data_IF_776176729969
#
_entry.id   IF_776176729969
#
_cell.length_a   1.000
_cell.length_b   1.000
_cell.length_c   1.000
_cell.angle_alpha   90.00
_cell.angle_beta   90.00
_cell.angle_gamma   90.00
#
_symmetry.space_group_name_H-M   'P 1'
#
loop_
_entity.id
_entity.type
_entity.pdbx_description
1 polymer ?
#
# COMPACT_ATOMS: atom_id res chain seq x y z
N UNK A 1 -14.51 -7.76 0.81
CA UNK A 1 -15.35 -6.75 1.69
C UNK A 1 -16.11 -5.73 0.52
N UNK A 2 -17.56 -5.29 0.72
CA UNK A 2 -18.28 -4.80 -0.20
C UNK A 2 -17.91 -3.12 -0.27
N UNK A 3 -16.61 -2.92 0.04
CA UNK A 3 -16.10 -1.18 -0.16
C UNK A 3 -14.59 -1.61 -0.47
N UNK A 4 -14.62 -0.51 -1.68
CA UNK A 4 -13.50 -0.33 -2.38
C UNK A 4 -12.80 -0.21 -1.38
N UNK A 5 -11.51 -0.40 -1.84
CA UNK A 5 -10.05 -0.27 -0.85
C UNK A 5 -9.47 1.34 -1.13
N UNK A 6 -9.92 1.81 -2.45
CA UNK A 6 -9.57 3.00 -2.60
C UNK A 6 -10.40 4.01 -1.80
N UNK A 7 -11.94 3.89 -1.76
CA UNK A 7 -12.50 4.28 -0.59
C UNK A 7 -11.91 4.52 0.67
N UNK A 8 -11.95 3.15 1.46
CA UNK A 8 -11.67 3.00 2.54
C UNK A 8 -10.28 3.88 2.90
N UNK A 9 -9.16 4.05 1.93
CA UNK A 9 -8.33 4.28 2.02
C UNK A 9 -8.25 6.38 1.68
N UNK A 10 -9.01 6.99 1.33
CA UNK A 10 -9.48 8.19 0.71
C UNK A 10 -10.11 8.91 2.40
N UNK A 11 -11.10 7.85 3.35
CA UNK A 11 -11.54 8.28 4.24
C UNK A 11 -11.23 8.00 5.45
N UNK A 12 -9.43 7.55 5.67
CA UNK A 12 -9.17 7.63 6.48
C UNK A 12 -7.99 8.54 6.83
N UNK A 13 -7.63 8.06 8.43
CA UNK A 13 -7.01 9.58 8.79
C UNK A 13 -5.71 9.86 8.08
N UNK A 14 -4.40 8.30 7.77
CA UNK A 14 -4.29 8.56 7.16
C UNK A 14 -3.73 9.08 5.64
N UNK A 15 -4.76 8.95 5.01
CA UNK A 15 -4.76 9.76 3.90
C UNK A 15 -5.26 11.67 3.96
N UNK A 16 -5.50 12.02 4.90
CA UNK A 16 -5.99 13.05 5.47
C UNK A 16 -4.04 13.85 6.05
N UNK A 17 -3.70 13.11 6.45
CA UNK A 17 -2.30 13.53 6.90
C UNK A 17 -0.70 12.78 6.04
N UNK A 18 -1.14 12.37 4.94
CA UNK A 18 -0.67 12.09 3.70
C UNK A 18 -0.48 13.39 2.78
N UNK A 19 -1.84 14.31 2.65
CA UNK A 19 -2.38 15.07 2.10
C UNK A 19 -1.99 16.43 2.83
N UNK A 20 -1.54 16.58 4.08
CA UNK A 20 -1.16 17.01 4.85
C UNK A 20 0.58 17.58 5.28
N UNK A 21 0.82 16.63 4.13
CA UNK A 21 2.72 16.42 4.38
C UNK A 21 3.23 15.59 5.58
N UNK A 22 2.39 15.08 6.68
CA UNK A 22 3.11 14.96 8.04
C UNK A 22 3.99 13.31 7.46
N UNK A 23 3.67 12.75 6.78
CA UNK A 23 3.78 11.73 6.82
C UNK A 23 5.57 11.69 5.85
N UNK A 24 5.61 12.50 5.22
CA UNK A 24 7.48 12.51 4.21
C UNK A 24 7.70 13.95 4.24
N UNK A 25 8.93 13.57 5.26
CA UNK A 25 9.95 15.33 5.19
C UNK A 25 9.97 15.42 3.63
N UNK A 26 10.45 16.68 3.34
CA UNK A 26 10.87 17.22 2.14
C UNK A 26 12.40 16.75 1.91
N UNK A 27 11.74 15.28 1.87
CA UNK A 27 13.34 14.40 1.54
C UNK A 27 13.23 14.29 0.21
N UNK A 28 14.25 14.36 -0.86
CA UNK A 28 14.26 14.25 -1.92
C UNK A 28 15.35 12.79 -2.41
N UNK A 29 15.21 11.85 -3.35
CA UNK A 29 16.17 11.42 -3.63
C UNK A 29 16.52 11.73 -5.31
N UNK A 30 17.88 11.75 -5.09
CA UNK A 30 18.29 11.85 -6.71
C UNK A 30 18.62 11.18 -6.66
N UNK A 31 17.90 10.26 -8.42
CA UNK A 31 18.29 9.12 -9.47
C UNK A 31 18.71 10.45 -10.66
N UNK A 32 19.91 9.65 -11.09
CA UNK A 32 21.02 10.44 -12.16
C UNK A 32 20.81 12.07 -11.76
N UNK A 33 20.26 12.45 -12.48
CA UNK A 33 20.07 14.53 -12.75
C UNK A 33 18.65 14.44 -12.65
N UNK A 34 18.09 13.36 -11.52
CA UNK A 34 16.61 14.06 -11.72
C UNK A 34 16.16 13.63 -10.03
N UNK A 35 15.95 14.92 -8.99
CA UNK A 35 15.51 14.63 -8.13
C UNK A 35 13.96 13.96 -7.97
N UNK A 36 13.89 13.28 -7.15
CA UNK A 36 12.78 12.61 -6.40
C UNK A 36 11.74 12.56 -5.41
N UNK A 37 10.88 12.76 -5.14
CA UNK A 37 10.02 12.68 -3.83
C UNK A 37 10.18 11.45 -3.29
N UNK A 38 9.84 11.27 -2.04
CA UNK A 38 9.40 10.32 -1.53
C UNK A 38 8.42 9.78 -2.01
N UNK A 39 7.31 8.79 -2.60
CA UNK A 39 5.97 8.53 -2.76
C UNK A 39 5.72 7.14 -2.49
N UNK A 40 4.50 6.60 -2.52
CA UNK A 40 3.84 5.49 -1.79
C UNK A 40 3.22 5.03 -3.07
N UNK A 41 3.64 3.28 -3.13
CA UNK A 41 3.53 2.52 -4.36
C UNK A 41 2.31 2.35 -4.42
N UNK A 42 0.74 2.63 -4.61
CA UNK A 42 -0.42 2.45 -4.91
C UNK A 42 -0.91 1.33 -6.14
N UNK A 43 -1.54 0.08 -5.95
CA UNK A 43 -2.58 -0.55 -6.91
C UNK A 43 -3.04 0.26 -7.94
N UNK A 44 -3.39 -0.17 -9.37
CA UNK A 44 -3.97 0.62 -9.99
C UNK A 44 -5.26 1.12 -9.97
N UNK A 45 -6.07 0.69 -8.68
CA UNK A 45 -7.90 0.85 -8.24
C UNK A 45 -7.30 2.90 -7.40
N UNK A 46 -6.12 3.12 -7.00
CA UNK A 46 -5.90 4.63 -6.46
C UNK A 46 -5.87 5.15 -7.43
N UNK A 47 -5.94 6.76 -7.02
CA UNK A 47 -5.72 7.75 -7.96
C UNK A 47 -3.94 8.12 -8.22
N UNK A 48 -3.44 8.81 -9.00
CA UNK A 48 -1.82 9.47 -8.63
C UNK A 48 -1.82 10.72 -8.12
N UNK A 49 -1.36 11.19 -7.47
CA UNK A 49 -0.76 12.00 -6.52
C UNK A 49 0.29 12.22 -6.26
N UNK A 50 0.85 13.64 -6.05
CA UNK A 50 2.21 13.77 -5.81
C UNK A 50 3.03 12.79 -4.54
N UNK A 51 2.61 12.15 -3.82
CA UNK A 51 2.84 11.15 -2.76
C UNK A 51 2.86 9.73 -2.98
N UNK A 52 1.60 9.44 -4.12
CA UNK A 52 1.20 8.13 -4.34
C UNK A 52 1.03 8.10 -6.29
N UNK A 53 2.49 7.19 -6.19
CA UNK A 53 2.44 6.62 -7.59
C UNK A 53 1.34 5.34 -7.79
N UNK A 54 1.28 4.86 -9.06
CA UNK A 54 0.66 3.65 -9.63
C UNK A 54 0.79 3.67 -10.80
N UNK A 55 1.00 2.17 -11.13
CA UNK A 55 0.93 1.71 -12.30
C UNK A 55 0.53 2.16 -13.35
N UNK A 56 1.15 2.12 -14.85
CA UNK A 56 0.70 2.51 -16.05
C UNK A 56 -0.73 1.65 -16.79
N UNK A 57 -1.47 2.31 -17.40
CA UNK A 57 -2.55 1.95 -17.63
C UNK A 57 -2.94 1.74 -19.10
N UNK A 58 -3.73 1.48 -20.13
CA UNK A 58 -3.79 1.03 -21.13
C UNK A 58 -2.65 1.00 -22.31
N UNK A 59 -2.63 1.62 -23.74
CA UNK A 59 -1.69 0.89 -24.42
C UNK A 59 -0.16 1.08 -23.55
N UNK A 60 1.07 0.60 -23.43
CA UNK A 60 1.75 0.50 -23.09
C UNK A 60 2.83 0.47 -23.80
N UNK A 61 3.93 1.42 -23.59
CA UNK A 61 5.40 1.04 -24.88
C UNK A 61 6.09 0.23 -23.62
N UNK A 62 7.33 -0.31 -24.23
CA UNK A 62 8.40 -1.17 -23.20
C UNK A 62 8.89 -0.15 -21.67
N UNK A 63 9.16 1.26 -21.83
CA UNK A 63 9.44 2.09 -20.86
C UNK A 63 8.51 1.71 -19.84
N UNK A 64 7.01 2.09 -20.17
CA UNK A 64 5.87 1.76 -19.32
C UNK A 64 5.67 0.55 -18.77
N UNK A 65 5.82 -0.69 -19.59
CA UNK A 65 5.99 -1.88 -19.41
C UNK A 65 6.88 -2.12 -17.86
N UNK A 66 8.27 -1.49 -18.29
CA UNK A 66 9.44 -1.95 -17.21
C UNK A 66 9.57 -0.98 -15.85
N UNK A 67 8.56 0.13 -16.24
CA UNK A 67 8.10 1.00 -14.72
C UNK A 67 7.12 -0.41 -13.87
N UNK A 68 6.24 -0.29 -14.99
CA UNK A 68 5.12 -1.71 -13.93
C UNK A 68 5.51 -3.01 -13.68
N UNK A 69 6.82 -3.31 -14.28
CA UNK A 69 7.05 -4.39 -13.81
C UNK A 69 8.12 -4.38 -12.67
N UNK A 70 8.69 -2.82 -12.56
CA UNK A 70 9.71 -2.76 -11.05
C UNK A 70 9.08 -2.19 -10.38
N UNK A 71 7.71 -1.46 -10.12
CA UNK A 71 6.75 -0.92 -9.20
C UNK A 71 6.08 -2.42 -8.74
N UNK A 72 5.62 -3.26 -9.47
CA UNK A 72 4.76 -4.55 -8.66
C UNK A 72 5.86 -5.12 -8.08
N UNK A 73 7.06 -5.64 -8.83
CA UNK A 73 8.86 -6.47 -7.89
C UNK A 73 8.64 -5.30 -6.29
N UNK A 74 8.68 -3.88 -6.59
CA UNK A 74 8.69 -3.32 -4.71
C UNK A 74 8.11 -3.43 -4.72
N UNK A 75 6.44 -3.59 -4.86
CA UNK A 75 5.15 -4.14 -4.01
C UNK A 75 4.78 -5.72 -3.50
N UNK A 76 5.84 -6.77 -4.10
CA UNK A 76 5.83 -8.28 -3.49
C UNK A 76 6.88 -8.08 -2.35
N UNK A 77 7.67 -7.08 -1.98
CA UNK A 77 7.99 -6.73 -0.76
C UNK A 77 6.83 -7.05 0.76
N UNK A 78 6.08 -6.11 0.29
CA UNK A 78 4.79 -6.86 1.51
C UNK A 78 3.88 -7.47 1.29
N UNK A 79 3.31 -7.59 -0.33
CA UNK A 79 2.30 -8.49 -0.23
C UNK A 79 2.67 -9.74 -0.48
N UNK A 80 3.82 -10.32 -0.44
CA UNK A 80 4.50 -11.80 -0.34
C UNK A 80 3.81 -12.19 1.32
N UNK A 81 4.44 -11.07 2.09
CA UNK A 81 4.35 -11.47 3.99
C UNK A 81 2.69 -11.35 4.32
N UNK A 82 2.26 -10.39 3.61
CA UNK A 82 0.45 -10.27 3.77
C UNK A 82 0.20 -11.58 3.34
N UNK A 83 0.22 -11.94 2.22
CA UNK A 83 -0.36 -13.13 1.55
C UNK A 83 -0.23 -14.26 2.51
N UNK A 84 1.29 -14.71 3.12
CA UNK A 84 1.79 -15.58 4.11
C UNK A 84 1.06 -15.52 5.34
N UNK A 85 0.53 -14.19 5.73
CA UNK A 85 0.21 -14.27 6.99
C UNK A 85 -1.13 -14.36 6.77
N UNK A 86 -1.74 -13.84 5.95
CA UNK A 86 -3.46 -14.19 5.80
C UNK A 86 -3.91 -15.74 5.61
N UNK A 87 -2.66 -16.51 5.02
CA UNK A 87 -2.73 -18.60 4.85
C UNK A 87 -2.39 -18.72 5.72
N UNK A 88 -1.96 -18.42 7.01
CA UNK A 88 -1.42 -18.93 8.70
C UNK A 88 -2.36 -18.88 9.21
N UNK A 89 -3.01 -17.56 9.27
CA UNK A 89 -4.01 -17.14 10.00
C UNK A 89 -5.79 -17.09 9.45
N UNK A 90 -6.46 -17.86 9.27
CA UNK A 90 -7.66 -18.14 8.81
C UNK A 90 -8.59 -16.72 9.52
N UNK A 91 -8.39 -16.62 11.21
CA UNK A 91 -9.23 -15.52 11.65
C UNK A 91 -8.93 -14.27 11.26
N UNK A 92 -7.69 -13.93 10.23
CA UNK A 92 -7.92 -12.53 9.56
C UNK A 92 -8.72 -12.51 8.32
N UNK A 93 -9.31 -13.99 7.65
CA UNK A 93 -9.70 -13.87 6.47
C UNK A 93 -11.44 -14.16 6.95
N UNK A 94 -11.45 -14.85 8.29
CA UNK A 94 -13.19 -14.90 8.43
C UNK A 94 -13.54 -13.77 9.22
N UNK A 95 -15.21 -14.03 9.25
CA UNK A 95 -15.82 -12.88 9.94
C UNK A 95 -15.14 -12.66 11.24
N UNK A 96 -15.04 -11.82 12.14
CA UNK A 96 -14.17 -12.14 13.56
C UNK A 96 -15.83 -11.77 14.45
N UNK A 97 -16.21 -12.52 15.09
CA UNK A 97 -17.26 -11.75 16.07
C UNK A 97 -16.89 -11.01 17.06
N UNK A 98 -15.09 -10.82 17.02
CA UNK A 98 -14.28 -9.82 18.18
C UNK A 98 -14.83 -8.46 17.89
N UNK A 99 -15.06 -7.42 19.00
CA UNK A 99 -15.39 -6.14 19.05
C UNK A 99 -14.22 -5.41 18.09
N UNK A 100 -14.45 -4.42 17.23
CA UNK A 100 -13.87 -3.82 16.75
C UNK A 100 -12.67 -3.01 17.08
N UNK A 101 -12.39 -2.96 18.55
CA UNK A 101 -11.36 -2.67 19.60
C UNK A 101 -10.31 -3.58 19.44
N UNK A 102 -10.87 -5.06 19.34
CA UNK A 102 -9.93 -5.95 19.32
C UNK A 102 -8.88 -6.44 18.38
N UNK A 103 -9.68 -6.47 17.56
CA UNK A 103 -9.28 -6.21 15.79
C UNK A 103 -7.97 -5.79 15.69
N UNK A 104 -7.32 -4.80 15.92
CA UNK A 104 -6.17 -4.15 16.00
C UNK A 104 -4.98 -5.03 16.36
N UNK A 105 -5.34 -5.48 17.70
CA UNK A 105 -4.96 -6.57 18.62
C UNK A 105 -4.47 -7.59 18.38
N UNK A 106 -5.64 -8.16 17.38
CA UNK A 106 -5.18 -9.63 16.95
C UNK A 106 -4.53 -9.30 15.64
N UNK A 107 -4.60 -8.54 14.92
CA UNK A 107 -3.69 -8.01 13.68
C UNK A 107 -2.53 -8.37 14.02
N UNK A 108 -2.09 -7.27 15.41
CA UNK A 108 -0.84 -7.02 15.36
C UNK A 108 0.11 -8.52 16.11
N UNK A 109 -0.99 -8.90 17.08
CA UNK A 109 -0.64 -9.99 17.63
C UNK A 109 0.05 -11.66 16.24
N UNK A 110 -1.08 -11.89 15.31
CA UNK A 110 -0.33 -12.33 14.28
C UNK A 110 0.39 -11.60 13.80
N UNK A 111 0.52 -10.69 13.42
CA UNK A 111 2.46 -10.20 12.60
C UNK A 111 3.32 -10.64 13.69
N UNK A 112 3.31 -10.51 14.96
CA UNK A 112 4.64 -10.47 15.93
C UNK A 112 4.33 -11.96 16.12
N UNK A 113 3.83 -12.96 16.14
CA UNK A 113 3.75 -14.17 15.97
C UNK A 113 4.44 -15.31 14.81
N UNK A 114 3.95 -14.53 13.76
CA UNK A 114 4.82 -14.67 12.51
C UNK A 114 5.88 -14.68 12.07
N UNK A 115 6.50 -13.98 12.76
CA UNK A 115 8.05 -13.69 12.80
C UNK A 115 9.41 -15.32 13.01
#
# INVERSE_FOLDING_TARGET
>A
GKVHDARVFRNSGLFRQLQEGIYFPDQKITVGNVEMPIVILGDPAYPIMPWLMKPYMGALDSSKELFNYRLSKSRMVVECPFGRLKGHWESLLTRSDLSKTNIPIVVAACCVLHN
#
